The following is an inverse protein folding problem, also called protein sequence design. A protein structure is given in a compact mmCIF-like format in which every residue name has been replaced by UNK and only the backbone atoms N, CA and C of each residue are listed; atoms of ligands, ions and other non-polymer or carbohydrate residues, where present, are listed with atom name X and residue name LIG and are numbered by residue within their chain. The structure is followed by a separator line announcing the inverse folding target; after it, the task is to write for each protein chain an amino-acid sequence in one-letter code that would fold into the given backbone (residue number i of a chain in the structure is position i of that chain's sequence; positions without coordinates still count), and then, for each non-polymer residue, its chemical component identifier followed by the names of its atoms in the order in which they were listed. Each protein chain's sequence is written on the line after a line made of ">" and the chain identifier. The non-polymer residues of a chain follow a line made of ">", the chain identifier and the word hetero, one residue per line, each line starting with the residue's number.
data_IF_014866779876
#
_entry.id   IF_014866779876
#
_cell.length_a   1.000
_cell.length_b   1.000
_cell.length_c   1.000
_cell.angle_alpha   90.00
_cell.angle_beta   90.00
_cell.angle_gamma   90.00
#
_symmetry.space_group_name_H-M   'P 1'
#
loop_
_entity.id
_entity.type
_entity.pdbx_description
1 polymer ?
#
# COMPACT_ATOMS: atom_id res chain seq x y z
N UNK A 1 -8.86 7.04 0.36
CA UNK A 1 -9.52 8.34 0.70
C UNK A 1 -10.53 8.37 -0.58
N UNK A 2 -10.51 8.70 -1.58
CA UNK A 2 -11.71 8.17 -2.83
C UNK A 2 -12.59 7.15 -2.43
N UNK A 3 -12.88 6.21 -2.02
CA UNK A 3 -14.09 5.36 -1.20
C UNK A 3 -14.20 6.23 -0.18
N UNK A 4 -13.95 6.57 0.75
CA UNK A 4 -14.63 7.59 2.03
C UNK A 4 -14.39 8.95 1.64
N UNK A 5 -14.38 9.46 0.41
CA UNK A 5 -15.00 10.18 0.12
C UNK A 5 -16.38 10.11 -1.02
N UNK A 6 -15.92 9.19 -1.99
CA UNK A 6 -17.10 8.85 -2.66
C UNK A 6 -18.53 8.26 -1.45
N UNK A 7 -17.72 7.58 -0.54
CA UNK A 7 -19.02 7.14 0.85
C UNK A 7 -19.73 8.02 1.47
N UNK A 8 -18.57 9.50 2.01
CA UNK A 8 -18.96 10.48 2.45
C UNK A 8 -20.05 11.53 1.12
N UNK A 9 -19.92 11.57 0.22
CA UNK A 9 -21.07 11.90 -0.87
C UNK A 9 -22.26 11.56 -1.21
N UNK A 10 -22.22 10.21 -0.81
CA UNK A 10 -23.25 9.45 -1.25
C UNK A 10 -24.01 9.23 -0.35
N UNK A 11 -23.55 8.86 0.41
CA UNK A 11 -24.26 9.03 2.36
C UNK A 11 -24.85 10.61 2.52
N UNK A 12 -24.28 11.55 2.24
CA UNK A 12 -24.57 13.03 2.32
C UNK A 12 -25.95 13.13 1.29
N UNK A 13 -25.98 12.16 -0.10
CA UNK A 13 -26.97 12.45 -1.12
C UNK A 13 -28.46 11.38 -0.63
N UNK A 14 -28.08 10.39 -0.28
CA UNK A 14 -28.96 9.18 0.64
C UNK A 14 -29.13 8.48 1.63
N UNK A 15 -29.43 8.90 2.84
CA UNK A 15 -28.46 7.94 4.33
C UNK A 15 -29.14 6.46 3.51
N UNK A 16 -30.55 6.18 2.97
CA UNK A 16 -30.51 4.68 2.61
C UNK A 16 -29.35 4.26 2.18
N UNK A 17 -28.34 4.54 1.38
CA UNK A 17 -27.82 3.77 0.40
C UNK A 17 -26.72 3.05 0.85
N UNK A 18 -26.65 2.96 2.24
CA UNK A 18 -25.69 2.42 2.75
C UNK A 18 -24.96 0.40 2.33
N UNK A 19 -26.09 -0.16 1.78
CA UNK A 19 -26.07 -1.35 1.44
C UNK A 19 -25.17 -1.70 -0.27
N UNK A 20 -25.39 0.04 -1.27
CA UNK A 20 -24.91 -0.01 -2.40
C UNK A 20 -23.05 0.64 -2.07
N UNK A 21 -22.88 1.40 -1.00
CA UNK A 21 -21.75 1.74 -0.95
C UNK A 21 -21.02 0.27 -0.01
N UNK A 22 -21.54 -0.50 0.92
CA UNK A 22 -20.87 -1.90 1.39
C UNK A 22 -20.50 -2.86 0.20
N UNK A 23 -21.27 -3.03 -0.64
CA UNK A 23 -21.27 -3.78 -2.01
C UNK A 23 -20.04 -3.18 -2.96
N UNK A 24 -20.21 -2.10 -3.10
CA UNK A 24 -19.02 -1.42 -3.88
C UNK A 24 -17.65 -0.93 -3.39
N UNK A 25 -17.55 -0.95 -1.84
CA UNK A 25 -16.50 -1.45 -0.87
C UNK A 25 -15.84 -2.06 -0.54
N UNK A 26 -16.37 -3.46 -0.85
CA UNK A 26 -15.98 -5.19 -0.74
C UNK A 26 -15.65 -5.12 -2.31
N UNK A 27 -16.24 -5.27 -3.20
CA UNK A 27 -15.96 -5.39 -4.72
C UNK A 27 -14.46 -5.06 -4.91
N UNK A 28 -14.31 -3.50 -4.84
CA UNK A 28 -12.95 -2.91 -4.39
C UNK A 28 -11.65 -3.24 -3.88
N UNK A 29 -11.86 -3.83 -2.85
CA UNK A 29 -11.52 -4.22 -1.65
C UNK A 29 -10.83 -5.69 -2.45
N UNK A 30 -11.86 -6.59 -2.98
CA UNK A 30 -11.29 -7.68 -3.28
C UNK A 30 -10.60 -7.64 -4.48
N UNK A 31 -10.86 -6.41 -5.48
CA UNK A 31 -10.38 -6.34 -7.29
C UNK A 31 -9.23 -6.05 -7.19
N UNK A 32 -8.01 -5.66 -5.72
CA UNK A 32 -6.58 -5.42 -5.90
C UNK A 32 -5.91 -5.19 -6.76
N UNK A 33 -6.62 -4.65 -8.13
CA UNK A 33 -5.40 -3.98 -8.93
C UNK A 33 -6.68 -2.85 -9.52
N UNK A 34 -5.45 -1.67 -10.00
CA UNK A 34 -6.18 -0.88 -10.41
C UNK A 34 -7.29 -0.78 -11.45
N UNK A 35 -6.89 -1.34 -12.72
CA UNK A 35 -7.75 -1.38 -13.89
C UNK A 35 -9.20 -1.73 -14.02
N UNK A 36 -9.19 -3.14 -13.05
CA UNK A 36 -10.56 -3.64 -12.65
C UNK A 36 -11.54 -2.66 -11.92
N UNK A 37 -10.41 -1.77 -11.15
CA UNK A 37 -11.65 -0.40 -10.21
C UNK A 37 -11.78 0.62 -10.82
N UNK A 38 -10.78 1.06 -12.12
CA UNK A 38 -11.62 1.59 -13.34
C UNK A 38 -12.34 1.10 -14.47
N UNK A 39 -12.61 -0.05 -14.45
CA UNK A 39 -13.44 -0.62 -15.63
C UNK A 39 -14.43 -0.57 -14.88
N UNK A 40 -14.82 -0.67 -13.41
CA UNK A 40 -16.18 -0.94 -12.50
C UNK A 40 -16.23 0.76 -12.70
N UNK A 41 -15.46 1.65 -12.46
CA UNK A 41 -16.49 2.95 -11.93
C UNK A 41 -16.30 3.71 -13.43
N UNK A 42 -16.04 2.89 -14.66
CA UNK A 42 -16.48 3.40 -15.79
C UNK A 42 -17.93 2.59 -15.91
N UNK A 43 -18.18 1.25 -15.62
CA UNK A 43 -19.11 0.60 -15.55
C UNK A 43 -20.56 1.37 -14.99
N UNK A 44 -20.11 1.66 -13.99
CA UNK A 44 -21.09 3.42 -12.97
C UNK A 44 -21.29 4.66 -13.75
N UNK A 45 -20.45 5.07 -14.80
CA UNK A 45 -20.64 6.04 -15.53
C UNK A 45 -19.73 7.20 -14.69
N UNK A 46 -18.68 6.40 -14.05
CA UNK A 46 -17.84 7.67 -12.80
C UNK A 46 -16.36 7.25 -14.35
N UNK A 47 -16.20 8.64 -14.73
CA UNK A 47 -14.58 8.29 -15.26
C UNK A 47 -13.57 8.89 -14.65
N UNK A 48 -12.74 8.01 -13.78
CA UNK A 48 -11.47 8.36 -13.26
C UNK A 48 -10.52 9.13 -14.05
N UNK A 49 -9.70 10.08 -14.26
CA UNK A 49 -8.60 10.26 -14.99
C UNK A 49 -7.78 9.84 -14.26
N UNK A 50 -6.33 9.05 -15.30
CA UNK A 50 -4.85 8.46 -15.02
C UNK A 50 -4.19 9.23 -13.87
N UNK A 51 -4.74 10.80 -14.25
CA UNK A 51 -3.81 12.05 -13.26
C UNK A 51 -4.60 12.15 -12.04
N UNK A 52 -5.94 11.55 -11.75
CA UNK A 52 -6.39 11.82 -9.84
C UNK A 52 -5.84 10.18 -9.69
N UNK A 53 -5.91 9.60 -10.39
CA UNK A 53 -5.12 8.28 -9.90
C UNK A 53 -3.81 8.32 -9.32
N UNK A 54 -2.87 9.36 -10.27
CA UNK A 54 -1.68 9.10 -10.11
C UNK A 54 -1.26 9.97 -8.83
N UNK A 55 -2.00 11.06 -8.20
CA UNK A 55 -1.98 12.10 -7.45
C UNK A 55 -2.67 11.46 -6.07
N UNK A 56 -3.32 10.58 -6.38
CA UNK A 56 -3.97 10.02 -4.92
C UNK A 56 -2.93 9.12 -4.36
N UNK A 57 -2.07 8.16 -5.44
CA UNK A 57 -1.01 7.57 -5.26
C UNK A 57 0.08 8.29 -4.49
N UNK A 58 0.29 10.12 -5.06
CA UNK A 58 1.60 10.62 -5.11
C UNK A 58 0.55 11.09 -2.98
N UNK A 59 -0.42 11.40 -2.79
CA UNK A 59 -0.63 11.74 -1.46
C UNK A 59 -0.78 11.01 -0.71
N UNK A 60 -0.83 9.06 -1.15
CA UNK A 60 -0.29 8.00 -0.22
C UNK A 60 1.12 8.11 0.23
N UNK A 61 1.53 8.12 -0.66
CA UNK A 61 2.97 8.39 -0.85
C UNK A 61 3.47 9.25 0.43
N UNK A 62 3.24 10.61 0.15
CA UNK A 62 3.91 11.70 0.96
C UNK A 62 2.90 11.14 2.58
N UNK A 63 1.80 11.05 2.39
CA UNK A 63 1.46 10.18 4.31
C UNK A 63 2.25 9.25 4.95
N UNK A 64 2.50 8.27 3.80
CA UNK A 64 3.58 6.98 4.29
C UNK A 64 4.64 7.57 4.96
N UNK A 65 5.53 8.66 3.88
CA UNK A 65 6.55 9.29 4.14
C UNK A 65 6.58 9.80 5.60
N UNK A 66 5.87 10.50 5.93
CA UNK A 66 5.40 11.49 7.01
C UNK A 66 4.95 10.09 8.27
N UNK A 67 4.46 9.63 8.08
CA UNK A 67 4.03 8.57 9.22
C UNK A 67 5.50 7.71 9.24
N UNK A 68 6.39 7.10 8.19
CA UNK A 68 7.60 6.68 8.48
C UNK A 68 8.55 7.72 9.34
N UNK A 69 8.34 8.80 8.88
CA UNK A 69 9.75 9.47 9.87
C UNK A 69 8.85 9.83 11.52
N UNK A 70 7.64 9.89 11.34
CA UNK A 70 7.05 10.30 12.68
C UNK A 70 7.38 8.76 13.32
N UNK A 71 7.26 7.82 13.27
CA UNK A 71 7.31 6.32 14.03
C UNK A 71 9.10 6.03 13.65
N UNK A 72 10.00 6.23 12.97
CA UNK A 72 11.15 6.12 12.85
C UNK A 72 12.00 7.69 14.46
N UNK A 73 11.31 8.25 14.43
CA UNK A 73 11.24 9.72 15.81
C UNK A 73 11.27 9.19 16.92
N UNK A 74 10.98 7.93 17.14
CA UNK A 74 10.03 7.11 18.22
C UNK A 74 11.06 6.06 19.13
N UNK A 75 11.85 5.47 18.17
CA UNK A 75 12.50 4.10 18.11
C UNK A 75 12.43 3.41 18.39
N UNK A 76 10.98 3.27 17.94
CA UNK A 76 9.80 1.88 18.73
C UNK A 76 9.59 1.41 17.44
N UNK A 77 10.45 1.55 16.08
CA UNK A 77 10.31 0.56 14.98
C UNK A 77 11.15 -0.59 14.62
N UNK A 78 10.36 -1.78 14.29
CA UNK A 78 11.05 -2.93 13.97
C UNK A 78 11.34 -3.18 12.62
N UNK A 79 12.71 -3.24 11.91
CA UNK A 79 13.06 -3.05 10.10
C UNK A 79 13.13 -4.31 9.99
N UNK A 80 12.28 -5.54 9.20
CA UNK A 80 12.11 -6.41 8.83
C UNK A 80 12.97 -6.04 7.52
N UNK A 81 14.30 -6.86 6.85
CA UNK A 81 14.51 -6.96 5.08
C UNK A 81 14.35 -8.26 4.63
N UNK A 82 14.25 -8.36 4.10
CA UNK A 82 13.45 -9.53 2.66
C UNK A 82 14.27 -9.24 1.50
N UNK A 83 14.38 -10.53 0.78
CA UNK A 83 14.87 -10.13 -0.55
C UNK A 83 14.00 -11.07 -1.57
N UNK A 84 13.52 -9.84 -2.24
CA UNK A 84 12.66 -10.38 -3.47
C UNK A 84 13.04 -10.16 -4.42
N UNK A 85 12.95 -11.57 -5.02
CA UNK A 85 13.10 -11.83 -6.10
C UNK A 85 12.19 -11.94 -7.09
N UNK A 86 12.09 -11.04 -8.86
CA UNK A 86 10.61 -10.45 -9.20
C UNK A 86 11.31 -11.54 -11.14
N UNK A 87 10.75 -12.25 -11.22
CA UNK A 87 10.78 -13.12 -12.57
C UNK A 87 10.05 -11.86 -13.44
N UNK A 88 10.99 -11.32 -14.10
CA UNK A 88 10.21 -10.07 -15.54
C UNK A 88 10.31 -11.13 -16.56
N UNK A 89 9.51 -11.90 -16.43
CA UNK A 89 8.98 -12.63 -17.95
C UNK A 89 8.62 -11.58 -19.02
N UNK A 90 9.51 -11.69 -20.51
CA UNK A 90 9.05 -10.96 -21.72
C UNK A 90 7.91 -11.53 -22.09
N UNK A 91 6.86 -10.62 -22.51
CA UNK A 91 5.94 -11.37 -23.57
C UNK A 91 5.77 -11.90 -24.66
N UNK A 92 6.95 -11.65 -25.21
CA UNK A 92 7.73 -12.35 -26.70
C UNK A 92 8.61 -13.08 -26.58
N UNK A 93 8.92 -14.46 -26.54
CA UNK A 93 10.81 -14.78 -26.43
C UNK A 93 11.19 -14.60 -27.63
N UNK A 94 12.14 -14.04 -28.04
CA UNK A 94 13.26 -13.39 -28.99
C UNK A 94 14.53 -14.79 -28.88
N UNK A 95 14.74 -15.13 -29.94
CA UNK A 95 15.90 -16.20 -30.20
C UNK A 95 17.21 -15.53 -29.45
N UNK A 96 17.51 -14.18 -29.74
CA UNK A 96 18.71 -13.32 -28.87
C UNK A 96 18.64 -13.19 -27.46
N UNK A 97 17.11 -13.04 -26.62
CA UNK A 97 17.51 -12.79 -25.45
C UNK A 97 16.83 -14.17 -24.38
N UNK A 98 17.64 -14.95 -24.28
CA UNK A 98 17.67 -16.03 -23.21
C UNK A 98 18.47 -15.61 -21.91
N UNK A 99 18.43 -14.14 -21.96
CA UNK A 99 19.24 -13.57 -20.63
C UNK A 99 18.33 -13.86 -19.63
N UNK A 100 18.81 -13.40 -18.05
CA UNK A 100 18.33 -13.45 -17.17
C UNK A 100 17.34 -12.51 -16.45
N UNK A 101 15.97 -12.98 -16.63
CA UNK A 101 14.52 -12.68 -16.09
C UNK A 101 14.33 -12.10 -14.77
N UNK A 102 15.25 -12.85 -13.91
CA UNK A 102 15.21 -12.28 -12.54
C UNK A 102 16.26 -11.24 -12.39
N UNK A 103 15.11 -10.38 -11.30
CA UNK A 103 15.94 -9.04 -10.97
C UNK A 103 15.50 -9.54 -9.34
N UNK A 104 16.87 -9.29 -8.57
CA UNK A 104 17.15 -9.69 -7.39
C UNK A 104 16.88 -8.65 -6.40
N UNK A 105 16.41 -7.77 -5.46
CA UNK A 105 16.57 -6.52 -4.91
C UNK A 105 15.89 -6.95 -3.66
N UNK A 106 16.85 -5.98 -2.53
CA UNK A 106 16.47 -6.09 -1.23
C UNK A 106 15.70 -5.02 -0.60
N UNK A 107 14.34 -5.68 -0.07
CA UNK A 107 13.24 -4.37 0.50
C UNK A 107 13.55 -4.72 2.19
N UNK A 108 12.84 -3.65 2.37
CA UNK A 108 12.98 -3.31 4.01
C UNK A 108 11.05 -2.44 4.21
N UNK A 109 10.93 -3.46 5.16
CA UNK A 109 9.69 -3.09 5.79
C UNK A 109 9.84 -2.72 6.71
N UNK A 110 9.72 -1.29 7.33
CA UNK A 110 8.92 -0.85 8.92
C UNK A 110 7.83 -1.05 9.79
N UNK A 111 7.72 -1.55 10.68
CA UNK A 111 7.15 -1.89 11.62
C UNK A 111 6.88 -1.23 12.73
N UNK A 112 5.60 -0.66 13.36
CA UNK A 112 5.35 -0.33 14.53
C UNK A 112 5.96 -1.37 15.38
N UNK A 113 6.38 -1.13 16.88
CA UNK A 113 6.31 -1.86 17.95
C UNK A 113 5.18 -1.53 18.40
N UNK A 114 4.89 -2.97 19.30
CA UNK A 114 3.96 -3.12 20.15
C UNK A 114 3.04 -1.44 21.16
N UNK A 115 2.00 -0.96 21.15
CA UNK A 115 1.42 0.32 21.52
C UNK A 115 2.21 0.01 23.15
N UNK A 116 2.53 -0.79 23.79
CA UNK A 116 3.19 -0.91 25.09
C UNK A 116 4.39 -0.90 25.45
N UNK A 117 5.28 -0.98 24.08
CA UNK A 117 6.66 -0.97 24.15
C UNK A 117 7.40 0.51 24.29
N UNK A 118 8.07 0.59 25.60
CA UNK A 118 8.50 2.01 25.94
C UNK A 118 9.84 2.33 25.51
N UNK A 119 10.30 2.61 25.28
CA UNK A 119 11.98 2.93 25.22
C UNK A 119 12.99 2.48 25.90
N UNK A 120 12.45 2.08 27.37
CA UNK A 120 13.26 1.76 28.15
C UNK A 120 13.43 -0.05 27.76
N UNK A 121 12.24 -0.05 27.55
CA UNK A 121 12.61 -1.48 27.29
C UNK A 121 13.25 -2.47 25.81
N UNK A 122 13.79 -0.82 25.69
CA UNK A 122 14.48 -1.57 23.98
C UNK A 122 16.09 -0.87 24.10
N UNK A 123 16.43 -0.99 25.49
CA UNK A 123 17.81 -0.62 26.02
C UNK A 123 18.43 -1.57 26.64
N UNK A 124 18.77 -2.70 25.70
CA UNK A 124 19.37 -4.39 25.61
C UNK A 124 20.26 -4.38 25.08
N UNK A 125 21.15 -3.38 24.13
CA UNK A 125 21.70 -3.47 23.72
C UNK A 125 23.13 -3.56 24.31
N UNK A 126 24.05 -3.08 25.13
CA UNK A 126 24.94 -4.15 26.12
C UNK A 126 24.76 -5.09 26.66
N UNK A 127 23.55 -5.65 26.70
CA UNK A 127 23.27 -7.14 27.68
C UNK A 127 23.32 -7.98 26.24
N UNK A 128 23.51 -7.84 25.11
CA UNK A 128 22.87 -8.25 23.89
C UNK A 128 24.57 -8.28 23.19
N UNK A 129 25.32 -7.50 23.36
CA UNK A 129 27.05 -7.38 23.33
C UNK A 129 27.77 -8.61 23.86
N UNK A 130 27.53 -8.46 25.22
CA UNK A 130 28.29 -9.06 25.97
C UNK A 130 28.08 -10.55 26.43
N UNK A 131 27.24 -11.01 25.58
CA UNK A 131 26.68 -12.51 24.63
C UNK A 131 27.64 -12.90 23.79
#
# INVERSE_FOLDING_TARGET
>A
RALVCLSIMMKSTNQQCNSFQSVVGIFLHSANTLETVREFLLSLGISISMTTINQAVSSLLTKADENMKTLGMTIQALFAYDNLDIDLKQSVPTIENNDDTMVHLTTGTMLPLHPTTMPEHLNCSQELWEK
#
